data_IF_238181098076
#
_entry.id   IF_238181098076
#
_cell.length_a   1.000
_cell.length_b   1.000
_cell.length_c   1.000
_cell.angle_alpha   90.00
_cell.angle_beta   90.00
_cell.angle_gamma   90.00
#
_symmetry.space_group_name_H-M   'P 1'
#
loop_
_entity.id
_entity.type
_entity.pdbx_description
1 polymer ?
#
# COMPACT_ATOMS: atom_id res chain seq x y z
N UNK A 1 -8.63 32.31 12.98
CA UNK A 1 -7.31 31.77 13.05
C UNK A 1 -7.21 31.29 11.16
N UNK A 2 -5.98 31.95 10.93
CA UNK A 2 -5.71 31.76 9.25
C UNK A 2 -4.63 30.61 9.66
N UNK A 3 -4.40 29.52 9.08
CA UNK A 3 -3.28 28.56 9.26
C UNK A 3 -2.18 28.96 8.11
N UNK A 4 -0.76 29.33 8.58
CA UNK A 4 -0.17 29.44 7.06
C UNK A 4 0.38 28.53 6.43
N UNK A 5 0.86 28.25 5.78
CA UNK A 5 1.91 27.51 5.15
C UNK A 5 2.94 26.79 6.09
N UNK A 6 3.94 27.49 6.18
CA UNK A 6 4.80 27.27 7.54
C UNK A 6 3.96 26.36 8.80
N UNK A 7 3.42 26.56 9.31
CA UNK A 7 2.53 26.10 10.56
C UNK A 7 2.08 24.51 9.79
N UNK A 8 1.29 24.94 8.59
CA UNK A 8 0.87 23.79 8.14
C UNK A 8 2.07 22.35 7.87
N UNK A 9 3.03 22.56 7.53
CA UNK A 9 4.76 22.09 7.23
C UNK A 9 4.88 21.49 8.63
N UNK A 10 4.86 22.32 9.36
CA UNK A 10 5.44 22.20 10.95
C UNK A 10 4.62 21.01 11.50
N UNK A 11 3.32 20.66 11.17
CA UNK A 11 2.18 20.10 11.74
C UNK A 11 2.15 18.77 11.26
N UNK A 12 3.31 18.32 10.63
CA UNK A 12 3.44 17.00 9.93
C UNK A 12 2.44 17.05 8.88
N UNK A 13 2.09 17.58 8.08
CA UNK A 13 1.67 17.73 6.82
C UNK A 13 1.82 17.14 5.86
N UNK A 14 3.33 17.07 5.55
CA UNK A 14 4.17 16.63 4.35
C UNK A 14 4.59 15.10 5.21
N UNK A 15 4.46 14.26 4.35
CA UNK A 15 4.75 12.83 5.05
C UNK A 15 6.09 12.57 4.73
N UNK A 16 7.13 13.07 5.71
CA UNK A 16 8.58 12.71 5.57
C UNK A 16 8.68 11.02 5.84
N UNK A 17 8.75 10.17 4.28
CA UNK A 17 9.56 8.88 4.42
C UNK A 17 9.46 8.32 5.67
N UNK A 18 8.91 7.52 6.75
CA UNK A 18 8.49 7.09 7.61
C UNK A 18 8.59 5.67 7.38
N UNK A 19 9.37 5.12 7.28
CA UNK A 19 9.99 3.60 7.01
C UNK A 19 9.75 2.72 8.28
N UNK A 20 9.32 1.89 8.13
CA UNK A 20 9.26 0.83 9.34
C UNK A 20 9.75 -0.39 8.87
N UNK A 21 10.94 -1.13 9.23
CA UNK A 21 11.50 -2.85 8.81
C UNK A 21 10.98 -3.33 9.64
N UNK A 22 10.40 -4.41 8.32
CA UNK A 22 9.39 -5.74 8.45
C UNK A 22 10.29 -6.71 8.09
N UNK A 23 10.08 -7.57 8.16
CA UNK A 23 10.86 -9.13 8.56
C UNK A 23 9.85 -10.23 8.05
N UNK A 24 10.22 -10.19 6.33
CA UNK A 24 9.95 -11.28 5.47
C UNK A 24 10.17 -12.36 5.50
N UNK A 25 9.29 -13.93 5.18
CA UNK A 25 9.59 -15.44 5.19
C UNK A 25 8.76 -15.49 3.69
N UNK A 26 9.75 -15.31 2.67
CA UNK A 26 8.82 -15.86 1.33
C UNK A 26 9.27 -18.08 1.47
N UNK A 27 8.41 -18.66 1.09
CA UNK A 27 8.68 -20.24 0.36
C UNK A 27 7.95 -19.97 -0.66
N UNK A 28 8.79 -20.98 -1.53
CA UNK A 28 8.61 -20.80 -2.86
C UNK A 28 9.00 -22.23 -3.55
N UNK A 29 8.32 -22.73 -4.29
CA UNK A 29 9.11 -24.20 -5.20
C UNK A 29 10.43 -23.52 -6.09
N UNK A 30 11.29 -24.26 -5.88
CA UNK A 30 12.60 -24.28 -6.89
C UNK A 30 12.25 -25.02 -8.30
N UNK A 31 13.32 -25.37 -9.48
CA UNK A 31 13.02 -26.17 -10.78
C UNK A 31 13.50 -27.56 -10.32
N UNK A 32 13.29 -27.97 -9.36
CA UNK A 32 13.13 -29.15 -8.59
C UNK A 32 12.22 -29.45 -8.17
N UNK A 33 11.20 -28.85 -7.71
CA UNK A 33 10.22 -28.95 -6.92
C UNK A 33 10.10 -29.20 -5.80
N UNK A 34 11.18 -28.82 -5.11
CA UNK A 34 11.74 -28.40 -4.03
C UNK A 34 11.57 -27.35 -3.14
N UNK A 35 10.71 -26.87 -1.86
CA UNK A 35 10.43 -26.11 -1.14
C UNK A 35 11.66 -25.15 -0.41
N UNK A 36 11.64 -24.32 -0.72
CA UNK A 36 13.11 -23.02 -0.40
C UNK A 36 12.53 -21.72 0.26
N UNK A 37 12.74 -22.11 1.54
CA UNK A 37 12.47 -20.62 2.39
C UNK A 37 13.35 -19.57 2.56
N UNK A 38 13.10 -18.72 2.32
CA UNK A 38 13.89 -17.36 1.75
C UNK A 38 13.50 -16.22 3.36
N UNK A 39 14.26 -15.40 4.11
CA UNK A 39 14.11 -14.87 4.74
C UNK A 39 15.35 -13.68 4.52
N UNK A 40 14.49 -12.13 4.58
CA UNK A 40 14.87 -11.18 4.38
C UNK A 40 14.31 -9.94 4.91
N UNK A 41 14.52 -8.82 5.55
CA UNK A 41 13.89 -7.95 5.90
C UNK A 41 13.72 -6.70 4.52
N UNK A 42 12.50 -5.88 4.25
CA UNK A 42 11.95 -4.53 3.64
C UNK A 42 11.93 -3.93 4.80
N UNK A 43 11.36 -2.73 3.92
CA UNK A 43 11.17 -1.48 4.90
C UNK A 43 10.03 -1.05 4.22
N UNK A 44 8.74 -0.74 4.82
CA UNK A 44 7.40 -0.16 4.49
C UNK A 44 7.05 1.33 4.53
N UNK A 45 6.64 2.09 3.70
CA UNK A 45 6.31 3.47 4.24
C UNK A 45 4.60 3.49 4.76
N UNK A 46 4.98 3.58 6.12
CA UNK A 46 4.41 3.37 7.03
C UNK A 46 3.11 4.72 6.91
N UNK A 47 3.36 5.87 5.94
CA UNK A 47 2.57 6.97 5.78
C UNK A 47 2.79 6.88 4.05
N UNK A 48 1.49 7.08 3.82
CA UNK A 48 1.55 6.70 2.27
C UNK A 48 1.40 8.64 2.05
N UNK A 49 2.21 8.93 1.11
CA UNK A 49 2.41 10.30 0.40
C UNK A 49 0.70 10.58 -0.92
N UNK A 50 0.81 11.68 0.01
CA UNK A 50 -0.57 12.12 -1.56
C UNK A 50 -1.06 11.20 -2.24
N UNK A 51 0.68 11.90 -3.54
CA UNK A 51 0.43 11.12 -4.55
C UNK A 51 0.51 9.81 -5.08
N UNK A 52 0.88 9.54 -4.17
CA UNK A 52 1.43 7.55 -3.97
C UNK A 52 -0.12 6.97 -3.87
N UNK A 53 -0.93 7.76 -2.89
CA UNK A 53 -2.54 6.97 -2.60
C UNK A 53 -3.07 7.40 -3.80
N UNK A 54 -3.02 8.41 -4.09
CA UNK A 54 -3.92 8.60 -5.99
C UNK A 54 -3.46 7.87 -6.56
N UNK A 55 -1.94 7.02 -7.22
CA UNK A 55 -1.41 6.48 -7.79
C UNK A 55 -2.21 4.60 -7.77
N UNK A 56 -2.12 4.92 -6.59
CA UNK A 56 -2.27 3.16 -5.83
C UNK A 56 -4.04 3.01 -6.04
N UNK A 57 -4.98 4.01 -5.59
CA UNK A 57 -5.93 3.59 -5.20
C UNK A 57 -7.32 4.76 -5.79
N UNK A 58 -7.21 5.79 -6.89
CA UNK A 58 -7.82 6.46 -7.34
C UNK A 58 -7.73 6.52 -8.95
N UNK A 59 -6.20 6.01 -9.28
CA UNK A 59 -5.79 5.97 -11.11
C UNK A 59 -6.50 5.08 -11.40
N UNK A 60 -6.90 5.48 -12.39
CA UNK A 60 -7.62 3.91 -13.06
C UNK A 60 -6.23 2.94 -13.52
N UNK A 61 -7.20 1.83 -13.70
CA UNK A 61 -5.72 0.30 -13.66
C UNK A 61 -5.71 -0.37 -15.27
N UNK A 62 -4.44 0.10 -15.56
CA UNK A 62 -4.24 0.10 -17.59
C UNK A 62 -4.06 -1.19 -17.89
N UNK A 63 -4.16 -1.74 -17.92
CA UNK A 63 -3.52 -3.68 -18.25
C UNK A 63 -3.20 -4.19 -16.92
N UNK A 64 -1.98 -5.56 -17.56
CA UNK A 64 -1.71 -6.41 -16.41
C UNK A 64 -0.66 -5.90 -15.49
N UNK A 65 0.14 -5.02 -16.20
CA UNK A 65 1.18 -4.51 -15.66
C UNK A 65 1.33 -3.04 -14.81
N UNK A 66 -0.46 -2.74 -14.63
CA UNK A 66 -0.95 -2.04 -14.29
C UNK A 66 -1.30 -2.55 -12.75
N UNK A 67 -1.51 -3.41 -12.30
CA UNK A 67 -1.98 -3.60 -11.06
C UNK A 67 -1.72 -2.72 -10.11
N UNK A 68 -3.10 -2.80 -9.10
CA UNK A 68 -3.23 -2.10 -7.98
C UNK A 68 -2.01 -2.94 -6.54
N UNK A 69 -1.57 -4.22 -6.94
CA UNK A 69 -0.70 -4.81 -5.86
C UNK A 69 0.57 -4.31 -6.33
N UNK A 70 0.79 -4.06 -7.97
CA UNK A 70 2.37 -3.85 -8.49
C UNK A 70 2.41 -2.16 -7.92
N UNK A 71 1.49 -1.47 -7.63
CA UNK A 71 1.55 0.16 -7.39
C UNK A 71 1.83 0.35 -6.02
N UNK A 72 1.18 -0.77 -4.59
CA UNK A 72 1.22 -0.73 -3.36
C UNK A 72 2.86 -1.55 -3.37
N UNK A 73 3.22 -2.26 -3.83
CA UNK A 73 4.60 -2.97 -3.84
C UNK A 73 5.65 -1.77 -4.34
N UNK A 74 5.33 -0.86 -5.64
CA UNK A 74 6.48 0.05 -6.14
C UNK A 74 6.63 0.97 -4.93
N UNK A 75 5.25 1.53 -4.63
CA UNK A 75 5.18 2.68 -3.87
C UNK A 75 5.86 2.98 -2.48
N UNK A 76 5.43 1.77 -1.85
CA UNK A 76 5.48 1.26 -0.19
C UNK A 76 6.26 0.56 0.20
N UNK A 77 6.97 -0.76 -0.54
CA UNK A 77 8.09 -1.44 -0.27
C UNK A 77 9.44 -1.08 -0.90
N UNK A 78 10.49 -1.02 0.36
CA UNK A 78 11.69 -0.57 0.19
C UNK A 78 12.75 -2.07 0.20
N UNK A 79 13.93 -1.84 -0.23
CA UNK A 79 15.07 -2.74 -0.16
C UNK A 79 15.89 -2.46 0.11
N UNK A 80 17.47 -3.16 1.11
CA UNK A 80 18.74 -2.61 1.12
C UNK A 80 18.76 -2.45 2.69
N UNK A 81 18.40 -1.25 2.57
CA UNK A 81 18.89 -0.06 3.93
C UNK A 81 17.06 0.53 3.92
N UNK A 82 16.71 0.26 2.82
CA UNK A 82 15.39 1.20 2.34
C UNK A 82 15.31 2.71 1.90
N UNK A 83 16.16 2.25 0.95
CA UNK A 83 16.92 3.32 -0.18
C UNK A 83 16.42 2.78 -1.73
N UNK A 84 16.10 1.51 -1.64
CA UNK A 84 16.23 1.27 -2.71
C UNK A 84 15.00 0.83 -3.15
N UNK A 85 14.17 0.85 -4.39
CA UNK A 85 13.09 1.27 -4.86
C UNK A 85 13.11 0.07 -5.93
N UNK A 86 11.91 -1.13 -6.09
CA UNK A 86 11.20 -1.44 -7.28
C UNK A 86 10.31 -0.61 -7.94
N UNK A 87 10.78 -0.60 -9.80
CA UNK A 87 9.89 -0.05 -10.35
C UNK A 87 8.01 -0.86 -10.56
N UNK A 88 7.46 -0.48 -11.17
CA UNK A 88 5.97 -1.02 -11.10
C UNK A 88 6.23 -2.14 -11.94
N UNK A 89 7.11 -2.05 -13.01
CA UNK A 89 6.90 -3.01 -14.16
C UNK A 89 7.88 -4.19 -13.17
N UNK A 90 8.90 -3.91 -12.70
CA UNK A 90 9.43 -5.26 -11.95
C UNK A 90 8.72 -5.81 -10.78
N UNK A 91 7.58 -5.01 -9.90
CA UNK A 91 6.65 -5.69 -9.06
C UNK A 91 5.65 -6.18 -9.99
N UNK A 92 5.25 -5.67 -10.99
CA UNK A 92 4.02 -7.02 -12.25
C UNK A 92 5.01 -8.20 -12.45
N UNK A 93 6.27 -8.30 -12.49
CA UNK A 93 7.30 -9.46 -13.25
C UNK A 93 7.12 -10.05 -11.64
N UNK A 94 7.27 -9.96 -10.61
CA UNK A 94 7.65 -10.85 -9.40
C UNK A 94 6.66 -12.13 -9.65
N UNK A 95 6.97 -13.45 -9.36
CA UNK A 95 6.73 -14.32 -8.54
C UNK A 95 5.51 -14.32 -7.62
N UNK A 96 4.45 -14.69 -8.42
CA UNK A 96 2.95 -14.61 -7.60
C UNK A 96 3.19 -15.07 -5.74
N UNK A 97 4.08 -15.96 -5.36
CA UNK A 97 4.28 -15.98 -4.29
C UNK A 97 4.86 -15.31 -3.64
N UNK A 98 5.98 -14.18 -3.84
CA UNK A 98 6.50 -13.19 -3.46
C UNK A 98 5.23 -11.99 -3.71
N UNK A 99 4.51 -11.82 -4.90
CA UNK A 99 4.57 -10.65 -4.64
C UNK A 99 2.99 -10.26 -3.51
N UNK A 100 2.42 -11.79 -3.51
CA UNK A 100 1.46 -11.72 -2.35
C UNK A 100 2.05 -11.60 -0.77
N UNK A 101 3.34 -12.31 -0.49
CA UNK A 101 4.03 -12.19 0.55
C UNK A 101 4.69 -10.26 0.81
N UNK A 102 4.64 -9.94 0.26
CA UNK A 102 4.86 -8.46 0.18
C UNK A 102 3.65 -7.58 0.38
N UNK A 103 2.74 -7.50 -0.54
CA UNK A 103 1.45 -6.40 -0.24
C UNK A 103 0.58 -7.49 1.25
N UNK A 104 0.36 -8.07 1.57
CA UNK A 104 0.58 -9.17 3.10
C UNK A 104 1.42 -7.89 4.32
N UNK A 105 2.62 -7.87 3.57
CA UNK A 105 3.96 -7.41 4.99
C UNK A 105 3.34 -6.04 5.17
N UNK A 106 2.92 -5.21 3.87
CA UNK A 106 2.69 -3.63 3.80
C UNK A 106 1.65 -3.65 4.38
N UNK A 107 0.59 -4.27 4.54
CA UNK A 107 -0.80 -4.51 5.11
C UNK A 107 -1.11 -4.58 6.63
N UNK A 108 0.21 -5.68 6.83
CA UNK A 108 0.49 -5.91 8.64
C UNK A 108 1.00 -4.75 9.29
N UNK A 109 2.06 -3.93 7.97
CA UNK A 109 2.77 -3.16 8.86
C UNK A 109 1.87 -1.77 9.24
N UNK A 110 0.85 -1.33 8.39
CA UNK A 110 0.18 -0.23 8.11
C UNK A 110 -0.53 0.25 9.42
N UNK A 111 -0.69 1.41 10.26
CA UNK A 111 -1.55 1.44 11.00
C UNK A 111 -2.85 1.15 11.01
N UNK A 112 -3.59 0.10 11.75
CA UNK A 112 -4.95 -0.01 11.75
C UNK A 112 -5.77 1.39 11.92
N UNK A 113 -6.34 1.32 10.93
CA UNK A 113 -7.41 2.67 10.86
C UNK A 113 -8.07 2.52 12.03
N UNK A 114 -8.32 3.63 13.28
CA UNK A 114 -9.52 3.54 14.35
C UNK A 114 -10.76 3.88 14.08
N UNK A 115 -12.01 3.95 14.41
CA UNK A 115 -13.52 4.07 14.10
C UNK A 115 -13.05 5.61 14.33
N UNK A 116 -12.23 6.33 14.91
CA UNK A 116 -12.06 7.41 14.32
C UNK A 116 -11.56 8.44 13.24
N UNK A 117 -10.70 7.29 12.60
CA UNK A 117 -10.05 7.89 11.46
C UNK A 117 -11.20 7.31 10.24
N UNK A 118 -12.30 7.09 10.22
CA UNK A 118 -13.24 6.55 9.03
C UNK A 118 -14.39 7.94 9.04
N UNK A 119 -14.17 8.46 7.28
CA UNK A 119 -14.96 9.06 6.59
C UNK A 119 -16.08 9.05 7.36
N UNK A 120 -16.73 9.96 7.70
CA UNK A 120 -18.49 9.34 8.51
C UNK A 120 -19.06 8.97 7.55
N UNK A 121 -19.71 7.81 7.45
CA UNK A 121 -20.60 6.96 6.54
C UNK A 121 -21.44 7.77 6.20
N UNK A 122 -21.88 8.74 4.47
CA UNK A 122 -23.00 8.60 4.68
C UNK A 122 -23.62 7.87 4.20
N UNK A 123 -24.98 7.97 5.01
CA UNK A 123 -26.19 6.80 4.90
C UNK A 123 -26.83 6.93 3.55
N UNK A 124 -26.47 6.04 2.66
CA UNK A 124 -27.07 6.48 1.60
C UNK A 124 -28.71 5.79 1.64
N UNK A 125 -29.61 7.00 1.65
CA UNK A 125 -30.93 7.03 1.46
C UNK A 125 -31.18 6.15 0.42
N UNK A 126 -31.83 4.41 1.27
CA UNK A 126 -31.93 3.96 0.01
C UNK A 126 -33.76 4.06 -0.27
N UNK A 127 -34.25 4.72 -1.20
CA UNK A 127 -35.21 5.53 -1.43
C UNK A 127 -36.43 4.20 -1.42
N UNK A 128 -37.28 3.84 -0.36
CA UNK A 128 -38.45 3.43 -0.75
C UNK A 128 -39.31 3.46 -1.79
N UNK A 129 -39.18 2.83 -3.06
CA UNK A 129 -40.02 2.67 -3.60
C UNK A 129 -41.47 2.75 -3.41
N UNK A 130 -42.17 3.44 -2.87
CA UNK A 130 -43.78 3.00 -2.67
C UNK A 130 -44.39 2.86 -4.44
N UNK A 131 -44.80 1.33 -4.29
CA UNK A 131 -45.55 0.95 -5.40
C UNK A 131 -47.01 1.22 -4.80
N UNK A 132 -47.62 1.89 -5.31
CA UNK A 132 -49.05 2.04 -4.89
C UNK A 132 -50.03 1.12 -6.17
N UNK A 133 -50.88 0.04 -5.71
CA UNK A 133 -52.09 -0.63 -6.31
C UNK A 133 -52.00 -0.41 -8.04
#
# INVERSE_FOLDING_TARGET
MNLNLSELLTKGSAVAGALKKVPVTWVDTDDDGKEVETKFDIYVRTKIPFAANDRIFNSPVNGDEDSRNSRIISELVRFGDGTEQMSIEEAANLKPTLGYVLVNAVFASMPKRTAEDAPAKKKSARAKRSGTN
#
